data_IF_251546588574
#
_entry.id   IF_251546588574
#
_cell.length_a   1.000
_cell.length_b   1.000
_cell.length_c   1.000
_cell.angle_alpha   90.00
_cell.angle_beta   90.00
_cell.angle_gamma   90.00
#
_symmetry.space_group_name_H-M   'P 1'
#
loop_
_entity.id
_entity.type
_entity.pdbx_description
1 polymer ?
#
# COMPACT_ATOMS: atom_id res chain seq x y z
N UNK A 1 -16.24 1.54 -2.66
CA UNK A 1 -15.97 -0.08 -2.12
C UNK A 1 -14.39 0.47 -0.73
N UNK A 2 -14.99 1.43 -0.74
CA UNK A 2 -13.87 2.38 0.00
C UNK A 2 -14.74 3.15 1.04
N UNK A 3 -13.82 3.66 2.39
CA UNK A 3 -14.40 4.93 3.09
C UNK A 3 -12.90 5.57 3.56
N UNK A 4 -13.48 6.73 3.15
CA UNK A 4 -12.26 8.06 3.49
C UNK A 4 -12.98 8.82 4.59
N UNK A 5 -12.45 8.89 5.57
CA UNK A 5 -12.70 9.81 6.66
C UNK A 5 -11.38 10.58 7.09
N UNK A 6 -11.67 12.19 6.95
CA UNK A 6 -10.51 12.58 8.33
C UNK A 6 -11.28 13.70 9.36
N UNK A 7 -10.00 13.24 10.14
CA UNK A 7 -10.28 13.28 11.89
C UNK A 7 -9.15 14.35 12.18
N UNK A 8 -9.69 15.14 12.55
CA UNK A 8 -8.38 16.45 13.13
C UNK A 8 -7.50 16.71 11.82
N UNK A 9 -6.31 15.97 12.26
CA UNK A 9 -5.03 15.64 11.49
C UNK A 9 -4.62 14.80 10.85
N UNK A 10 -5.57 14.02 10.82
CA UNK A 10 -5.16 12.27 10.18
C UNK A 10 -6.79 11.91 9.25
N UNK A 11 -6.11 11.38 8.17
CA UNK A 11 -7.26 11.14 7.40
C UNK A 11 -6.53 9.31 7.33
N UNK A 12 -8.24 8.62 7.26
CA UNK A 12 -8.15 7.47 7.14
C UNK A 12 -8.50 7.03 5.94
N UNK A 13 -8.11 6.10 5.15
CA UNK A 13 -8.62 5.77 3.98
C UNK A 13 -8.70 4.03 4.20
N UNK A 14 -9.95 3.59 4.37
CA UNK A 14 -10.32 1.58 4.81
C UNK A 14 -10.86 1.06 3.49
N UNK A 15 -10.18 0.47 2.93
CA UNK A 15 -10.75 -0.82 1.71
C UNK A 15 -11.75 -1.34 2.59
N UNK A 16 -12.99 -2.26 2.31
CA UNK A 16 -13.92 -2.84 2.78
C UNK A 16 -13.94 -4.14 1.42
N UNK A 17 -13.89 -5.19 2.14
CA UNK A 17 -13.93 -6.50 1.38
C UNK A 17 -14.79 -6.46 -0.15
N UNK A 18 -14.79 -7.24 -0.90
CA UNK A 18 -15.48 -7.12 -2.29
C UNK A 18 -15.62 -9.29 -1.79
N UNK A 19 -16.94 -9.80 -1.16
CA UNK A 19 -16.79 -11.07 -0.52
C UNK A 19 -16.37 -11.55 -0.14
N UNK A 20 -14.77 -11.52 0.28
CA UNK A 20 -14.01 -12.12 1.06
C UNK A 20 -12.44 -11.46 1.19
N UNK A 21 -12.45 -10.87 0.22
CA UNK A 21 -10.76 -9.65 -0.28
C UNK A 21 -11.06 -8.40 -0.67
N UNK A 22 -9.91 -7.71 0.05
CA UNK A 22 -9.81 -6.08 -0.80
C UNK A 22 -9.54 -6.40 -2.08
N UNK A 23 -10.07 -5.98 -2.87
CA UNK A 23 -9.18 -5.65 -4.17
C UNK A 23 -9.23 -4.58 -5.10
N UNK A 24 -8.16 -4.60 -5.68
CA UNK A 24 -8.15 -3.13 -6.75
C UNK A 24 -8.44 -3.51 -7.94
N UNK A 25 -9.58 -3.31 -8.42
CA UNK A 25 -10.00 -3.36 -9.53
C UNK A 25 -10.14 -2.20 -9.63
N UNK A 26 -10.96 -1.69 -11.33
CA UNK A 26 -10.86 -0.34 -12.04
C UNK A 26 -11.53 0.83 -11.43
N UNK A 27 -12.79 0.01 -10.63
CA UNK A 27 -13.71 1.11 -9.60
C UNK A 27 -12.92 1.18 -8.53
N UNK A 28 -12.31 0.38 -8.16
CA UNK A 28 -11.90 0.55 -6.43
C UNK A 28 -10.63 1.79 -6.71
N UNK A 29 -9.86 1.29 -7.58
CA UNK A 29 -9.01 2.36 -8.02
C UNK A 29 -9.06 3.69 -8.45
N UNK A 30 -9.96 3.88 -9.22
CA UNK A 30 -10.61 4.92 -9.77
C UNK A 30 -11.04 5.90 -8.12
N UNK A 31 -12.06 5.32 -7.39
CA UNK A 31 -12.54 5.60 -6.25
C UNK A 31 -11.52 6.22 -5.27
N UNK A 32 -10.90 5.35 -5.43
CA UNK A 32 -9.27 5.71 -4.27
C UNK A 32 -8.32 7.20 -4.50
N UNK A 33 -7.95 7.12 -5.97
CA UNK A 33 -7.67 8.50 -6.82
C UNK A 33 -8.14 9.77 -6.64
N UNK A 34 -9.86 9.37 -6.79
CA UNK A 34 -10.86 10.90 -6.75
C UNK A 34 -10.64 10.86 -5.30
N UNK A 35 -11.05 10.07 -4.07
CA UNK A 35 -10.76 11.09 -2.37
C UNK A 35 -9.75 11.45 -2.43
N UNK A 36 -8.47 10.93 -2.86
CA UNK A 36 -7.11 11.22 -2.63
C UNK A 36 -6.92 12.42 -3.10
N UNK A 37 -7.77 12.95 -4.11
CA UNK A 37 -7.40 14.24 -4.61
C UNK A 37 -7.70 15.47 -3.83
N UNK A 38 -9.25 14.97 -3.12
CA UNK A 38 -9.66 16.00 -2.39
C UNK A 38 -8.73 15.82 -0.72
N UNK A 39 -8.00 15.08 -0.18
CA UNK A 39 -7.36 15.18 0.84
C UNK A 39 -6.00 16.04 0.74
N UNK A 40 -5.62 16.16 -0.88
CA UNK A 40 -4.51 17.46 -0.92
C UNK A 40 -4.87 18.44 0.13
N UNK A 41 -6.01 19.24 -0.26
CA UNK A 41 -5.64 20.56 0.36
C UNK A 41 -6.49 20.55 1.62
N UNK A 42 -6.87 19.42 2.31
CA UNK A 42 -7.38 18.84 3.89
C UNK A 42 -6.05 19.26 4.85
N UNK A 43 -6.29 19.86 5.50
CA UNK A 43 -5.66 19.58 7.20
C UNK A 43 -4.89 18.72 7.26
N UNK A 44 -5.15 17.37 6.79
CA UNK A 44 -4.44 16.15 7.42
C UNK A 44 -2.52 16.55 6.95
N UNK A 45 -2.13 15.99 7.42
CA UNK A 45 -0.60 15.93 7.94
C UNK A 45 -0.36 14.02 7.60
N UNK A 46 -1.28 13.67 7.52
CA UNK A 46 -1.04 11.86 7.99
C UNK A 46 -1.85 11.31 7.28
N UNK A 47 -2.20 10.70 6.39
CA UNK A 47 -3.06 9.63 5.62
C UNK A 47 -2.57 7.82 6.15
N UNK A 48 -3.63 7.55 6.81
CA UNK A 48 -3.55 5.95 7.01
C UNK A 48 -4.16 5.06 6.09
N UNK A 49 -3.79 3.77 5.63
CA UNK A 49 -4.37 3.43 4.89
C UNK A 49 -4.88 1.93 5.48
N UNK A 50 -6.26 1.07 5.79
CA UNK A 50 -6.11 -0.20 5.82
C UNK A 50 -7.37 -0.66 5.37
N UNK A 51 -7.32 -2.11 5.67
CA UNK A 51 -7.77 -2.64 4.69
C UNK A 51 -8.85 -3.92 5.95
N UNK A 52 -9.99 -3.93 5.83
CA UNK A 52 -11.20 -4.34 6.78
C UNK A 52 -11.38 -6.08 5.84
N UNK A 53 -12.00 -6.85 7.06
CA UNK A 53 -12.28 -8.23 6.33
C UNK A 53 -10.89 -9.10 6.32
N UNK A 54 -9.68 -8.87 6.87
CA UNK A 54 -8.61 -9.59 7.32
C UNK A 54 -7.83 -9.94 5.93
N UNK A 55 -8.10 -8.49 5.19
CA UNK A 55 -6.96 -8.09 3.77
C UNK A 55 -6.71 -6.99 3.94
N UNK A 56 -5.42 -6.49 4.03
CA UNK A 56 -4.65 -5.29 3.52
C UNK A 56 -5.76 -4.66 2.28
N UNK A 57 -5.08 -5.73 0.87
CA UNK A 57 -5.59 -5.82 -0.39
C UNK A 57 -4.67 -7.09 -0.84
N UNK A 58 -5.52 -7.97 -2.32
CA UNK A 58 -4.88 -8.81 -2.80
C UNK A 58 -4.26 -8.79 -4.01
N UNK A 59 -4.78 -7.10 -4.49
CA UNK A 59 -4.50 -6.84 -6.00
C UNK A 59 -5.39 -7.25 -6.92
N UNK A 60 -5.28 -7.29 -8.19
CA UNK A 60 -6.49 -7.42 -8.85
C UNK A 60 -7.40 -9.03 -9.11
N UNK A 61 -8.45 -8.90 -9.50
CA UNK A 61 -9.30 -9.95 -9.82
C UNK A 61 -8.79 -10.69 -11.48
N UNK A 62 -7.82 -11.53 -10.74
CA UNK A 62 -7.09 -12.45 -11.76
C UNK A 62 -8.23 -13.35 -12.93
N UNK A 63 -9.47 -13.75 -12.67
CA UNK A 63 -10.37 -13.68 -13.60
C UNK A 63 -10.78 -12.63 -14.15
N UNK A 64 -11.12 -10.93 -13.95
CA UNK A 64 -11.19 -9.93 -14.74
C UNK A 64 -9.91 -9.70 -15.76
N UNK A 65 -8.88 -10.13 -15.53
CA UNK A 65 -7.74 -10.26 -15.65
C UNK A 65 -7.41 -11.16 -17.39
N UNK A 66 -7.70 -12.56 -17.01
CA UNK A 66 -8.00 -13.04 -18.13
C UNK A 66 -8.42 -12.77 -19.61
N UNK A 67 -9.64 -12.33 -19.05
CA UNK A 67 -10.60 -11.65 -20.54
C UNK A 67 -9.90 -10.16 -21.02
N UNK A 68 -8.40 -9.44 -20.49
CA UNK A 68 -8.00 -8.14 -21.26
C UNK A 68 -7.00 -8.70 -22.17
N UNK A 69 -7.36 -7.81 -23.66
CA UNK A 69 -6.25 -7.40 -24.25
C UNK A 69 -4.95 -6.91 -23.82
N UNK A 70 -4.18 -6.82 -24.54
CA UNK A 70 -2.89 -6.53 -24.34
C UNK A 70 -3.02 -4.86 -24.25
N UNK A 71 -3.63 -4.24 -25.00
CA UNK A 71 -4.09 -2.70 -24.54
C UNK A 71 -4.80 -2.33 -23.20
N UNK A 72 -5.60 -3.43 -22.84
CA UNK A 72 -6.49 -3.19 -21.62
C UNK A 72 -5.65 -3.38 -20.32
N UNK A 73 -4.73 -4.40 -20.75
CA UNK A 73 -3.73 -4.73 -19.39
C UNK A 73 -2.93 -3.70 -19.35
N UNK A 74 -2.75 -3.33 -20.23
CA UNK A 74 -1.43 -1.67 -20.32
C UNK A 74 -2.39 -0.63 -19.37
N UNK A 75 -3.87 -0.31 -19.92
CA UNK A 75 -4.24 0.90 -19.66
C UNK A 75 -4.83 0.55 -17.78
N UNK A 76 -4.67 -0.53 -17.40
CA UNK A 76 -5.03 -0.83 -16.33
C UNK A 76 -3.92 -0.59 -15.13
N UNK A 77 -2.79 -1.04 -15.90
CA UNK A 77 -1.21 -1.13 -15.83
C UNK A 77 -1.24 0.46 -14.66
N UNK A 78 -1.15 1.39 -15.76
CA UNK A 78 -1.25 2.48 -15.97
C UNK A 78 -1.87 3.57 -15.06
N UNK A 79 -3.33 2.82 -15.07
CA UNK A 79 -4.47 3.41 -13.79
C UNK A 79 -3.51 3.14 -12.16
N UNK A 80 -3.24 1.66 -12.19
CA UNK A 80 -2.45 1.50 -10.50
C UNK A 80 -1.64 2.44 -10.46
N UNK A 81 -0.47 2.37 -11.45
CA UNK A 81 0.75 3.13 -11.48
C UNK A 81 0.30 4.69 -11.33
N UNK A 82 -1.29 4.92 -11.18
CA UNK A 82 -1.35 6.50 -11.43
C UNK A 82 -1.64 6.61 -9.99
N UNK A 83 -2.54 5.87 -9.33
CA UNK A 83 -2.53 5.79 -7.68
C UNK A 83 -1.55 5.80 -7.25
N UNK A 84 -0.77 4.76 -7.12
CA UNK A 84 0.56 5.05 -6.59
C UNK A 84 1.90 6.14 -6.67
N UNK A 85 2.03 6.73 -7.40
CA UNK A 85 2.55 8.00 -8.19
C UNK A 85 1.79 8.74 -7.10
N UNK A 86 0.35 9.32 -7.34
CA UNK A 86 -0.40 9.72 -6.52
C UNK A 86 0.24 9.53 -4.86
N UNK A 87 -0.41 8.45 -4.62
CA UNK A 87 0.43 8.52 -3.34
C UNK A 87 1.99 8.74 -3.02
N UNK A 88 2.50 8.80 -3.69
CA UNK A 88 4.23 9.57 -3.18
C UNK A 88 4.37 11.05 -3.26
N UNK A 89 2.98 11.86 -4.46
CA UNK A 89 3.32 12.49 -4.31
C UNK A 89 2.25 14.10 -3.20
N UNK A 90 1.60 13.28 -2.36
CA UNK A 90 0.55 13.98 -2.28
C UNK A 90 1.16 14.31 -0.36
N UNK A 91 1.07 15.64 0.25
CA UNK A 91 1.48 16.26 0.93
C UNK A 91 1.55 15.53 2.98
N UNK A 92 0.11 14.61 1.96
CA UNK A 92 0.42 14.08 3.60
C UNK A 92 1.56 12.29 3.71
N UNK A 93 1.75 12.53 4.75
CA UNK A 93 2.44 10.79 5.15
C UNK A 93 2.09 9.74 4.95
N UNK A 94 2.09 8.68 4.22
CA UNK A 94 0.76 7.80 4.01
C UNK A 94 1.49 6.46 4.82
N UNK A 95 0.98 6.02 5.90
CA UNK A 95 1.58 4.86 6.61
C UNK A 95 0.27 3.45 6.00
N UNK A 96 0.54 2.59 5.73
CA UNK A 96 -0.19 1.40 5.41
C UNK A 96 0.07 0.43 6.50
N UNK A 97 -1.46 0.19 6.76
CA UNK A 97 -1.66 -0.44 8.21
C UNK A 97 -2.30 -2.12 7.83
N UNK A 98 -1.08 -2.78 7.89
CA UNK A 98 -1.41 -4.19 7.22
C UNK A 98 -1.77 -5.21 8.36
N UNK A 99 -2.93 -5.64 7.74
CA UNK A 99 -3.53 -6.71 8.91
C UNK A 99 -4.06 -7.73 8.41
N UNK A 100 -3.74 -9.15 8.12
CA UNK A 100 -4.10 -9.85 6.98
C UNK A 100 -3.36 -10.18 5.71
N UNK A 101 -3.92 -10.42 4.62
CA UNK A 101 -3.22 -10.77 3.60
C UNK A 101 -3.26 -9.35 2.92
N UNK A 102 -1.81 -9.52 2.29
CA UNK A 102 -1.29 -8.47 1.42
C UNK A 102 -0.56 -8.91 0.54
N UNK A 103 -1.22 -9.22 -0.75
CA UNK A 103 -0.54 -9.83 -1.72
C UNK A 103 -0.50 -9.19 -3.31
N UNK A 104 0.60 -9.81 -4.13
CA UNK A 104 0.47 -9.26 -5.70
C UNK A 104 0.45 -7.82 -5.43
N UNK A 105 -0.62 -7.06 -6.11
CA UNK A 105 -0.77 -5.57 -6.30
C UNK A 105 -1.15 -4.99 -5.34
N UNK A 106 -1.63 -5.51 -3.99
CA UNK A 106 -2.05 -4.80 -2.35
C UNK A 106 -0.23 -4.82 -1.70
N UNK A 107 0.82 -5.49 -2.32
CA UNK A 107 2.18 -5.80 -1.85
C UNK A 107 2.91 -4.29 -2.68
N UNK A 108 2.58 -4.09 -4.10
CA UNK A 108 2.87 -2.79 -4.35
C UNK A 108 1.78 -1.48 -4.18
N UNK A 109 0.61 -1.72 -3.42
CA UNK A 109 -0.32 -0.55 -3.07
C UNK A 109 0.57 -0.29 -1.55
N UNK A 110 0.79 -1.59 -0.93
CA UNK A 110 1.82 -1.08 0.46
C UNK A 110 3.28 -0.24 0.26
N UNK A 111 4.12 -0.83 -0.83
CA UNK A 111 5.03 -0.32 -1.08
C UNK A 111 4.93 1.07 -1.70
N UNK A 112 4.02 1.76 -2.37
CA UNK A 112 3.66 3.20 -2.65
C UNK A 112 3.39 4.01 -1.18
N UNK A 113 3.02 3.51 0.30
CA UNK A 113 3.15 3.87 1.30
C UNK A 113 4.74 4.63 1.51
N UNK A 114 4.85 5.76 2.84
CA UNK A 114 6.25 6.11 3.61
C UNK A 114 6.32 5.17 4.24
N UNK A 115 5.71 4.60 5.10
CA UNK A 115 5.81 3.68 5.94
C UNK A 115 4.84 2.09 5.91
N UNK A 116 5.37 1.72 6.57
CA UNK A 116 4.76 -0.20 6.82
C UNK A 116 4.69 -0.56 8.04
N UNK A 117 3.56 -0.86 8.81
CA UNK A 117 3.60 -1.34 9.50
C UNK A 117 2.18 -2.72 9.79
N UNK A 118 2.78 -3.81 10.16
CA UNK A 118 1.71 -5.09 10.02
C UNK A 118 1.79 -6.02 11.00
N UNK A 119 0.40 -6.61 11.39
CA UNK A 119 0.63 -7.97 12.43
C UNK A 119 1.42 -8.85 12.40
N UNK A 120 1.07 -9.33 13.11
CA UNK A 120 2.19 -10.79 13.13
C UNK A 120 1.49 -12.03 12.15
N UNK A 121 0.23 -12.04 12.30
CA UNK A 121 -0.53 -12.36 11.52
C UNK A 121 -0.53 -12.08 9.85
N UNK A 122 -0.07 -11.15 9.53
CA UNK A 122 0.15 -11.04 8.40
C UNK A 122 0.30 -11.35 7.26
N UNK A 123 0.47 -12.06 6.11
CA UNK A 123 0.91 -12.98 5.44
C UNK A 123 1.23 -12.02 3.64
N UNK A 124 1.90 -12.13 2.99
CA UNK A 124 2.58 -11.83 1.83
C UNK A 124 2.77 -12.00 0.45
N UNK A 125 2.66 -11.91 -0.47
CA UNK A 125 3.10 -13.12 -1.45
C UNK A 125 3.21 -11.85 -2.88
N UNK A 126 3.77 -11.98 -3.48
CA UNK A 126 3.81 -11.67 -5.14
C UNK A 126 3.80 -12.95 -6.07
N UNK A 127 2.95 -13.56 -6.09
CA UNK A 127 2.10 -14.78 -7.22
C UNK A 127 2.27 -14.79 -8.77
N UNK A 128 3.11 -13.57 -9.21
CA UNK A 128 3.45 -13.46 -10.44
C UNK A 128 3.85 -14.26 -11.03
N UNK A 129 4.85 -14.67 -10.94
CA UNK A 129 5.52 -15.59 -11.24
C UNK A 129 5.28 -17.17 -11.47
N UNK A 130 4.23 -17.70 -10.61
CA UNK A 130 3.19 -18.80 -10.43
C UNK A 130 2.01 -18.57 -11.20
N UNK A 131 1.49 -17.48 -11.44
CA UNK A 131 0.56 -16.98 -12.38
C UNK A 131 0.86 -16.77 -13.91
N UNK A 132 2.41 -17.05 -14.12
CA UNK A 132 2.26 -16.44 -15.42
C UNK A 132 2.34 -14.74 -16.08
N UNK A 133 2.15 -14.36 -14.98
CA UNK A 133 2.10 -12.43 -14.70
C UNK A 133 3.03 -11.70 -14.24
N UNK A 134 3.47 -10.98 -14.84
CA UNK A 134 4.58 -9.93 -14.55
C UNK A 134 3.42 -9.02 -13.64
N UNK A 135 3.94 -8.15 -12.88
CA UNK A 135 3.31 -7.07 -12.17
C UNK A 135 3.29 -5.25 -12.89
N UNK A 136 2.19 -5.09 -13.37
CA UNK A 136 1.82 -3.89 -14.17
C UNK A 136 1.91 -2.89 -13.08
N UNK A 137 1.28 -2.78 -11.63
CA UNK A 137 1.50 -1.67 -10.87
C UNK A 137 2.94 -0.66 -9.98
N UNK A 138 3.69 -1.27 -11.01
CA UNK A 138 4.94 -0.82 -10.83
C UNK A 138 5.96 -1.55 -9.22
N UNK A 139 5.31 -2.79 -8.87
CA UNK A 139 5.81 -2.91 -7.74
C UNK A 139 7.57 -3.38 -8.28
N UNK A 140 7.78 -4.23 -9.02
CA UNK A 140 9.26 -4.10 -9.79
C UNK A 140 9.85 -2.97 -10.00
N UNK A 141 9.52 -1.88 -9.44
CA UNK A 141 10.62 -0.52 -9.14
C UNK A 141 10.43 0.14 -8.19
N UNK A 142 9.28 0.03 -7.32
CA UNK A 142 9.05 0.39 -5.80
C UNK A 142 9.72 -0.58 -4.88
N UNK A 143 9.33 -1.62 -5.20
CA UNK A 143 9.97 -2.63 -4.12
C UNK A 143 11.31 -2.45 -3.68
N UNK A 144 12.06 -3.07 -4.93
CA UNK A 144 13.75 -2.76 -4.77
C UNK A 144 14.39 -1.57 -4.11
N UNK A 145 13.85 -0.20 -4.10
CA UNK A 145 13.81 0.94 -3.35
C UNK A 145 13.69 0.43 -1.78
N UNK A 146 12.74 0.06 -1.25
CA UNK A 146 12.32 -0.27 0.33
C UNK A 146 12.98 -1.81 0.93
N UNK A 147 13.42 -2.84 0.32
CA UNK A 147 13.67 -3.85 0.37
C UNK A 147 15.13 -4.54 -0.38
N UNK A 148 15.12 -5.40 0.68
CA UNK A 148 17.02 -5.60 0.01
C UNK A 148 16.85 -7.03 -1.02
N UNK A 149 17.65 -6.61 -2.00
CA UNK A 149 17.69 -7.30 -3.05
C UNK A 149 17.53 -8.81 -3.13
N UNK A 150 18.23 -9.36 -2.46
CA UNK A 150 17.96 -11.29 -1.84
C UNK A 150 16.70 -11.54 -1.87
N UNK A 151 15.59 -10.20 -0.29
CA UNK A 151 14.59 -10.57 -0.25
C UNK A 151 13.25 -10.41 -1.23
N UNK A 152 13.89 -9.25 -2.31
CA UNK A 152 12.21 -8.98 -3.39
C UNK A 152 12.56 -9.65 -4.41
N UNK A 153 13.55 -10.40 -4.61
CA UNK A 153 14.37 -11.46 -5.64
C UNK A 153 13.45 -12.77 -5.40
N UNK A 154 13.46 -12.98 -3.96
CA UNK A 154 12.67 -14.25 -3.76
C UNK A 154 11.30 -13.85 -3.41
N UNK A 155 10.74 -12.94 -2.94
CA UNK A 155 9.56 -12.89 -3.33
C UNK A 155 8.65 -12.68 -4.80
N UNK A 156 9.25 -12.23 -5.85
CA UNK A 156 8.93 -12.27 -6.88
C UNK A 156 9.40 -13.41 -7.88
N UNK A 157 10.63 -14.44 -7.81
CA UNK A 157 10.94 -15.13 -8.62
C UNK A 157 9.67 -16.77 -7.80
N UNK A 158 9.76 -16.68 -6.58
CA UNK A 158 9.53 -18.35 -6.04
C UNK A 158 7.39 -17.66 -5.68
N UNK A 159 7.40 -16.23 -5.73
CA UNK A 159 5.94 -15.78 -5.33
C UNK A 159 5.39 -17.04 -4.11
N UNK A 160 6.15 -17.17 -3.21
CA UNK A 160 5.86 -17.91 -1.81
C UNK A 160 4.65 -16.72 -0.99
N UNK A 161 4.21 -17.85 -0.26
CA UNK A 161 3.64 -17.28 0.82
C UNK A 161 5.20 -16.70 2.00
N UNK A 162 4.55 -15.39 2.29
CA UNK A 162 6.05 -14.51 3.64
C UNK A 162 4.76 -14.52 4.82
N UNK A 163 5.67 -14.46 6.04
CA UNK A 163 4.77 -13.94 7.00
C UNK A 163 5.70 -12.21 7.04
N UNK A 164 5.75 -11.68 8.22
CA UNK A 164 5.85 -10.35 8.30
C UNK A 164 7.20 -10.77 8.82
N UNK A 165 7.66 -11.22 9.74
CA UNK A 165 9.28 -11.29 9.99
C UNK A 165 10.17 -11.61 8.82
N UNK A 166 9.79 -11.90 7.48
CA UNK A 166 10.44 -12.24 6.75
C UNK A 166 10.74 -10.89 5.71
N UNK A 167 9.33 -10.28 6.12
CA UNK A 167 9.57 -8.43 5.34
C UNK A 167 9.73 -7.87 6.00
N UNK A 168 10.01 -7.68 7.34
CA UNK A 168 10.71 -6.68 8.24
C UNK A 168 12.08 -6.94 8.11
N UNK A 169 13.26 -8.32 8.11
CA UNK A 169 14.00 -8.50 8.00
C UNK A 169 14.74 -8.13 6.63
N UNK A 170 13.55 -8.31 5.83
CA UNK A 170 14.02 -7.57 4.36
C UNK A 170 14.16 -6.35 3.94
N UNK A 171 13.72 -5.13 5.46
CA UNK A 171 13.43 -4.16 5.31
C UNK A 171 12.23 -3.37 4.52
N UNK A 172 11.14 -4.39 3.69
CA UNK A 172 10.07 -3.74 3.73
C UNK A 172 9.15 -3.37 5.00
N UNK A 173 8.72 -3.87 5.84
CA UNK A 173 7.81 -3.45 6.63
C UNK A 173 9.03 -2.10 8.17
N UNK A 174 8.29 -1.15 8.38
CA UNK A 174 8.80 -0.72 9.21
C UNK A 174 8.91 -1.20 10.89
N UNK A 175 7.79 -1.84 11.03
CA UNK A 175 7.31 -2.36 12.19
C UNK A 175 6.29 -3.65 12.34
N UNK A 176 6.78 -4.42 12.96
CA UNK A 176 5.80 -5.58 13.15
C UNK A 176 4.72 -5.35 14.96
N UNK A 177 3.71 -5.57 14.73
CA UNK A 177 2.90 -5.28 15.93
C UNK A 177 2.19 -6.92 15.97
N UNK A 178 1.62 -7.01 17.39
CA UNK A 178 1.24 -8.71 17.67
C UNK A 178 0.13 -8.74 17.38
N UNK A 179 -0.92 -7.67 17.29
CA UNK A 179 -2.46 -8.10 16.63
C UNK A 179 -2.84 -6.62 16.14
N UNK A 180 -3.98 -6.45 15.69
CA UNK A 180 -4.61 -4.95 15.49
C UNK A 180 -4.86 -4.41 16.27
N UNK A 181 -5.06 -4.23 17.39
CA UNK A 181 -4.96 -3.20 18.46
C UNK A 181 -4.03 -3.32 18.69
N UNK A 182 -2.51 -3.57 19.09
CA UNK A 182 -1.00 -2.90 18.98
C UNK A 182 -0.83 -2.55 18.02
N UNK A 183 -0.86 -2.62 16.70
CA UNK A 183 -1.16 -2.41 15.21
C UNK A 183 -1.45 -0.61 15.25
N UNK A 184 -2.68 -0.77 15.64
CA UNK A 184 -3.52 0.39 16.19
C UNK A 184 -2.66 1.56 16.82
N UNK A 185 -2.38 1.40 18.05
CA UNK A 185 -1.82 2.00 19.00
C UNK A 185 -0.28 1.97 18.76
N UNK A 186 0.31 1.37 17.68
CA UNK A 186 1.67 1.71 17.33
C UNK A 186 1.76 2.89 16.64
N UNK A 187 1.14 2.88 15.45
CA UNK A 187 0.88 3.77 14.58
C UNK A 187 0.68 4.58 15.20
N UNK A 188 -0.53 5.16 16.08
CA UNK A 188 -0.90 6.31 16.74
C UNK A 188 0.26 6.99 17.41
N UNK A 189 1.41 6.30 18.16
CA UNK A 189 2.45 6.88 18.83
C UNK A 189 3.32 7.06 17.93
N UNK A 190 3.18 6.99 16.46
CA UNK A 190 4.37 7.42 15.77
C UNK A 190 3.63 8.71 14.87
N UNK A 191 2.16 8.36 14.78
CA UNK A 191 1.44 9.70 14.06
C UNK A 191 1.40 11.14 14.68
N UNK A 192 1.24 10.50 16.65
CA UNK A 192 1.61 11.78 17.30
C UNK A 192 2.76 12.95 16.94
N UNK A 193 4.26 11.94 16.42
CA UNK A 193 5.18 12.47 16.14
C UNK A 193 5.09 13.12 15.21
N UNK A 194 4.69 13.13 14.09
CA UNK A 194 3.93 13.54 12.85
C UNK A 194 3.64 14.75 13.18
N UNK A 195 2.20 14.45 13.49
CA UNK A 195 1.12 16.06 13.44
C UNK A 195 2.00 16.70 14.63
N UNK A 196 2.70 16.53 15.35
CA UNK A 196 3.21 17.88 16.07
C UNK A 196 4.46 18.71 15.64
N UNK A 197 4.61 17.95 13.89
CA UNK A 197 5.08 19.11 13.17
C UNK A 197 4.46 20.04 12.10
N UNK A 198 5.12 20.72 11.49
CA UNK A 198 4.37 21.71 10.36
C UNK A 198 4.70 21.13 9.03
N UNK A 199 3.06 21.02 8.55
CA UNK A 199 2.74 21.08 7.47
C UNK A 199 3.33 20.54 6.15
N UNK A 200 4.17 22.11 5.82
CA UNK A 200 4.76 22.36 4.76
C UNK A 200 6.13 21.84 4.97
N UNK A 201 6.48 21.97 5.59
CA UNK A 201 8.35 21.16 6.06
C UNK A 201 8.24 19.82 5.99
N UNK A 202 7.06 18.75 6.56
CA UNK A 202 6.85 17.60 5.91
C UNK A 202 6.42 17.32 4.81
N UNK A 203 6.07 17.95 4.22
CA UNK A 203 5.85 17.50 2.32
C UNK A 203 7.15 17.56 2.03
N UNK A 204 7.91 19.33 2.05
CA UNK A 204 8.99 19.33 1.42
C UNK A 204 9.82 18.14 1.33
N UNK A 205 10.21 17.82 2.33
CA UNK A 205 11.40 16.76 2.99
C UNK A 205 10.60 15.65 2.89
N UNK A 206 9.32 15.20 2.60
CA UNK A 206 9.01 13.67 1.57
C UNK A 206 8.69 14.05 -0.05
N UNK A 207 8.61 15.41 -0.77
CA UNK A 207 9.65 15.38 -2.00
C UNK A 207 11.15 15.58 -1.71
N UNK A 208 11.90 16.04 -1.23
CA UNK A 208 13.06 15.87 -1.42
C UNK A 208 13.99 14.38 -1.09
N UNK A 209 13.70 13.56 -0.16
CA UNK A 209 13.65 12.43 -0.04
C UNK A 209 13.13 10.92 -0.97
N UNK A 210 12.37 11.95 -1.63
CA UNK A 210 11.53 10.60 -2.77
C UNK A 210 11.84 10.93 -3.76
N UNK A 211 12.56 11.95 -4.45
CA UNK A 211 13.64 12.80 -5.52
C UNK A 211 14.83 12.13 -5.73
N UNK A 212 15.57 11.20 -4.55
CA UNK A 212 16.39 10.78 -4.27
C UNK A 212 16.67 9.41 -4.33
N UNK A 213 15.50 8.60 -5.05
CA UNK A 213 15.13 6.98 -4.81
C UNK A 213 15.25 6.46 -6.43
#
# INVERSE_FOLDING_TARGET
MIELSVENEVAYLTLKPEEKFNILNTHTIKEIINSIKHLIDSPAKVLRIFGEGGSFAVGANIRTMLGYSGFDAKGFSILGNRLFNLLQDIPQVVIAEIDGFCMGGGVDFAAAADFRFATKRSKFAHPGSKLGIITGFGGTQRIPRVMKQSYYQKLFITGDLFDADFMYRGGFLFGICEDKDDLRQNVDNFVRKIINKNRVHIYYLKQMVNKGR
#
